data_IF_496014767213
#
_entry.id   IF_496014767213
#
_cell.length_a   1.000
_cell.length_b   1.000
_cell.length_c   1.000
_cell.angle_alpha   90.00
_cell.angle_beta   90.00
_cell.angle_gamma   90.00
#
_symmetry.space_group_name_H-M   'P 1'
#
loop_
_entity.id
_entity.type
_entity.pdbx_description
1 polymer ?
#
# COMPACT_ATOMS: atom_id res chain seq x y z
N UNK A 1 -2.34 -11.05 -25.27
CA UNK A 1 -3.60 -10.41 -25.17
C UNK A 1 -3.88 -9.53 -24.12
N UNK A 2 -4.17 -8.31 -23.97
CA UNK A 2 -4.45 -7.01 -23.05
C UNK A 2 -5.57 -7.78 -22.15
N UNK A 3 -5.63 -8.59 -20.97
CA UNK A 3 -6.83 -8.55 -20.11
C UNK A 3 -7.05 -7.56 -19.61
N UNK A 4 -8.90 -7.32 -20.07
CA UNK A 4 -9.13 -5.93 -19.62
C UNK A 4 -9.51 -6.48 -17.71
N UNK A 5 -8.99 -5.67 -16.99
CA UNK A 5 -9.46 -6.33 -15.59
C UNK A 5 -10.33 -4.71 -15.40
N UNK A 6 -11.11 -4.77 -14.27
CA UNK A 6 -11.63 -3.75 -13.18
C UNK A 6 -10.47 -3.42 -12.75
N UNK A 7 -10.51 -1.44 -13.13
CA UNK A 7 -9.48 -0.39 -12.42
C UNK A 7 -10.09 -0.37 -11.28
N UNK A 8 -9.25 0.74 -10.97
CA UNK A 8 -9.07 0.77 -9.48
C UNK A 8 -7.84 1.37 -9.38
N UNK A 9 -7.55 1.56 -7.88
CA UNK A 9 -5.97 1.87 -7.66
C UNK A 9 -5.23 0.74 -6.62
N UNK A 10 -4.15 0.53 -7.36
CA UNK A 10 -3.20 -0.33 -6.43
C UNK A 10 -2.38 0.65 -5.74
N UNK A 11 -2.93 1.07 -3.90
CA UNK A 11 -2.51 2.08 -3.29
C UNK A 11 -1.11 1.12 -2.17
N UNK A 12 -0.09 0.76 -2.64
CA UNK A 12 0.72 0.28 -1.79
C UNK A 12 2.41 -0.17 -2.77
N UNK A 13 2.85 0.47 -3.22
CA UNK A 13 3.50 -0.49 -3.62
C UNK A 13 5.45 -0.03 -3.93
N UNK A 14 6.54 -0.65 -4.64
CA UNK A 14 7.87 -0.27 -3.81
C UNK A 14 8.37 -0.17 -5.60
N UNK A 15 9.26 0.83 -5.50
CA UNK A 15 10.23 1.25 -6.78
C UNK A 15 11.90 0.77 -6.40
N UNK A 16 12.35 0.60 -7.24
CA UNK A 16 14.14 1.12 -6.86
C UNK A 16 14.94 2.34 -6.38
N UNK A 17 13.99 2.94 -6.50
CA UNK A 17 14.71 3.81 -5.59
C UNK A 17 14.36 4.35 -4.13
N UNK A 18 13.64 3.08 -3.27
CA UNK A 18 13.66 3.07 -2.24
C UNK A 18 15.27 2.62 -1.31
N UNK A 19 15.40 3.03 -0.15
CA UNK A 19 16.32 2.65 0.63
C UNK A 19 16.18 1.28 1.18
N UNK A 20 17.62 0.68 0.37
CA UNK A 20 17.93 -0.50 0.93
C UNK A 20 17.56 -1.07 2.75
N UNK A 21 15.75 -1.13 2.73
CA UNK A 21 15.60 -1.46 4.31
C UNK A 21 16.10 -3.32 4.44
N UNK A 22 17.23 -2.66 5.38
CA UNK A 22 18.16 -3.80 6.02
C UNK A 22 18.54 -5.47 5.13
N UNK A 23 18.31 -5.39 3.61
CA UNK A 23 18.95 -5.98 2.73
C UNK A 23 17.91 -7.49 2.10
N UNK A 24 16.50 -7.36 2.95
CA UNK A 24 15.96 -8.29 2.37
C UNK A 24 14.52 -7.89 1.35
N UNK A 25 14.36 -7.01 1.22
CA UNK A 25 13.48 -6.55 0.06
C UNK A 25 14.22 -6.39 -1.75
N UNK A 26 13.53 -7.33 -2.33
CA UNK A 26 13.91 -7.47 -3.73
C UNK A 26 13.02 -6.91 -4.67
N UNK A 27 13.41 -5.35 -4.73
CA UNK A 27 12.63 -4.57 -6.13
C UNK A 27 13.45 -4.84 -7.33
N UNK A 28 12.52 -4.47 -8.77
CA UNK A 28 13.33 -4.61 -9.68
C UNK A 28 12.80 -3.66 -10.13
N UNK A 29 11.50 -2.87 -10.14
CA UNK A 29 11.38 -1.88 -11.41
C UNK A 29 11.30 -0.65 -10.57
N UNK A 30 11.61 0.17 -12.15
CA UNK A 30 11.81 1.64 -11.45
C UNK A 30 10.21 2.54 -11.04
N UNK A 31 10.66 3.46 -11.10
CA UNK A 31 9.43 4.41 -11.02
C UNK A 31 8.47 4.34 -12.26
N UNK A 32 9.11 4.86 -13.75
CA UNK A 32 8.76 4.90 -15.22
C UNK A 32 8.15 3.75 -15.09
N UNK A 33 8.91 2.14 -14.89
CA UNK A 33 8.21 0.83 -15.21
C UNK A 33 7.62 0.48 -14.64
N UNK A 34 6.94 0.90 -13.15
CA UNK A 34 5.90 0.58 -12.63
C UNK A 34 4.43 1.44 -13.06
N UNK A 35 4.95 2.68 -13.44
CA UNK A 35 3.87 3.08 -14.55
C UNK A 35 3.39 2.94 -15.42
N UNK A 36 4.09 1.80 -16.43
CA UNK A 36 4.08 1.01 -17.90
C UNK A 36 3.49 0.22 -17.28
N UNK A 37 3.15 -0.30 -16.00
CA UNK A 37 2.98 -1.78 -15.38
C UNK A 37 1.57 -1.84 -15.41
N UNK A 38 1.19 -0.70 -14.56
CA UNK A 38 0.03 0.25 -13.74
C UNK A 38 -1.22 0.03 -15.37
N UNK A 39 -0.73 0.81 -16.13
CA UNK A 39 -1.44 1.22 -17.38
C UNK A 39 -1.67 -0.35 -18.46
N UNK A 40 -0.74 -1.26 -18.11
CA UNK A 40 -0.73 -2.42 -19.02
C UNK A 40 -1.51 -3.53 -18.28
N UNK A 41 -1.86 -3.31 -16.92
CA UNK A 41 -2.83 -4.04 -15.80
C UNK A 41 -4.26 -3.58 -15.65
N UNK A 42 -4.25 -2.27 -16.76
CA UNK A 42 -5.78 -1.49 -17.07
C UNK A 42 -5.85 -0.46 -15.07
N UNK A 43 -4.89 -0.70 -14.24
CA UNK A 43 -5.12 0.38 -13.40
C UNK A 43 -5.77 1.72 -13.75
N UNK A 44 -6.54 2.53 -13.03
CA UNK A 44 -6.45 3.81 -12.92
C UNK A 44 -5.54 4.47 -12.26
N UNK A 45 -4.91 4.11 -11.53
CA UNK A 45 -3.71 4.53 -10.88
C UNK A 45 -3.24 3.26 -9.77
N UNK A 46 -1.73 4.02 -9.22
CA UNK A 46 -1.00 3.67 -8.29
C UNK A 46 -0.77 4.63 -7.11
N UNK A 47 -0.25 4.16 -6.22
CA UNK A 47 0.45 4.57 -4.94
C UNK A 47 2.07 4.34 -5.11
N UNK A 48 2.86 5.47 -4.86
CA UNK A 48 4.05 5.30 -5.17
C UNK A 48 4.43 5.24 -3.37
N UNK A 49 5.04 4.41 -3.01
CA UNK A 49 5.10 4.43 -1.11
C UNK A 49 6.29 3.94 -0.88
N UNK A 50 7.78 3.76 -1.36
CA UNK A 50 8.94 3.55 -1.16
C UNK A 50 9.18 4.14 0.69
N UNK A 51 10.17 3.05 0.97
CA UNK A 51 10.19 2.99 2.23
C UNK A 51 11.48 3.98 2.62
N UNK A 52 11.00 5.03 3.17
CA UNK A 52 11.42 6.18 4.29
C UNK A 52 11.83 7.11 3.37
N UNK A 53 10.59 7.56 1.81
CA UNK A 53 11.76 8.00 0.57
C UNK A 53 10.90 8.48 0.42
N UNK A 54 10.89 9.57 -0.77
CA UNK A 54 10.23 9.74 -1.94
C UNK A 54 11.19 9.81 -3.08
N UNK A 55 12.44 9.84 -3.54
CA UNK A 55 13.32 10.05 -4.46
C UNK A 55 12.50 9.52 -6.00
N UNK A 56 11.68 8.78 -5.86
CA UNK A 56 11.06 7.82 -6.64
C UNK A 56 10.05 9.09 -7.53
N UNK A 57 9.03 9.52 -6.74
CA UNK A 57 7.95 10.25 -7.07
C UNK A 57 8.54 10.98 -8.32
N UNK A 58 8.49 12.17 -8.53
CA UNK A 58 8.95 13.15 -9.39
C UNK A 58 9.33 12.05 -11.37
N UNK A 59 10.03 11.43 -10.60
CA UNK A 59 9.93 10.36 -11.73
C UNK A 59 8.81 9.75 -12.20
N UNK A 60 8.13 8.89 -11.21
CA UNK A 60 6.76 8.54 -11.47
C UNK A 60 5.82 9.47 -11.94
N UNK A 61 5.80 10.76 -11.36
CA UNK A 61 4.47 11.79 -11.71
C UNK A 61 4.95 12.17 -13.35
N UNK A 62 5.96 12.26 -13.63
CA UNK A 62 6.65 12.73 -15.06
C UNK A 62 6.00 11.27 -16.23
N UNK A 63 6.46 10.04 -15.71
CA UNK A 63 5.85 9.10 -16.54
C UNK A 63 4.46 8.90 -17.06
N UNK A 64 3.81 9.14 -15.24
CA UNK A 64 2.41 9.02 -15.31
C UNK A 64 1.83 10.22 -16.45
N UNK A 65 1.93 11.29 -16.50
CA UNK A 65 1.57 12.23 -17.14
C UNK A 65 1.31 12.19 -18.72
N UNK A 66 2.46 10.90 -19.04
CA UNK A 66 2.35 10.33 -20.40
C UNK A 66 1.86 9.43 -20.32
N UNK A 67 1.39 8.96 -19.82
CA UNK A 67 0.64 7.56 -19.79
C UNK A 67 -0.59 7.66 -19.11
N UNK A 68 -1.56 8.54 -19.05
CA UNK A 68 -3.07 8.14 -18.70
C UNK A 68 -3.05 7.80 -17.60
N UNK A 69 -2.30 7.57 -16.31
CA UNK A 69 -2.07 6.89 -14.80
C UNK A 69 -1.78 7.70 -13.75
N UNK A 70 -3.25 7.92 -13.22
CA UNK A 70 -3.06 8.70 -11.47
C UNK A 70 -1.88 8.34 -10.83
N UNK A 71 -0.99 9.01 -10.37
CA UNK A 71 0.04 8.80 -9.51
C UNK A 71 -0.30 9.37 -7.83
N UNK A 72 -0.62 8.69 -6.97
CA UNK A 72 -0.72 8.80 -5.55
C UNK A 72 0.31 9.29 -5.13
N UNK A 73 0.91 10.16 -4.43
CA UNK A 73 2.10 10.52 -4.20
C UNK A 73 2.33 9.68 -2.28
N UNK A 74 3.23 9.20 -1.81
CA UNK A 74 3.05 8.77 -0.82
C UNK A 74 4.43 8.12 -0.42
N UNK A 75 4.68 7.51 0.95
CA UNK A 75 6.03 7.21 1.52
C UNK A 75 5.39 5.72 2.64
N UNK A 76 6.07 4.77 2.36
CA UNK A 76 5.83 3.99 3.49
C UNK A 76 7.19 4.21 4.59
N UNK A 77 6.46 4.88 6.08
CA UNK A 77 7.37 5.11 7.24
C UNK A 77 7.25 4.61 7.88
N UNK A 78 8.19 3.49 8.51
CA UNK A 78 9.40 2.80 9.53
C UNK A 78 9.31 3.56 10.67
N UNK A 79 8.03 3.36 11.79
CA UNK A 79 7.77 4.11 12.68
C UNK A 79 8.26 3.30 14.40
N UNK A 80 8.66 3.63 15.12
CA UNK A 80 9.55 2.96 16.56
C UNK A 80 8.18 2.60 17.24
N UNK A 81 7.98 1.79 18.06
CA UNK A 81 6.92 1.13 18.60
C UNK A 81 7.33 0.20 19.99
N UNK A 82 8.34 0.23 21.05
CA UNK A 82 8.54 -1.08 22.04
C UNK A 82 9.58 -1.64 21.24
N UNK A 83 9.00 -2.64 21.11
CA UNK A 83 9.74 -3.50 20.25
C UNK A 83 9.65 -4.16 18.42
N UNK A 84 8.61 -3.14 18.48
CA UNK A 84 7.98 -3.03 17.09
C UNK A 84 8.48 -2.09 16.34
N UNK A 85 8.76 -2.11 14.70
CA UNK A 85 9.05 -0.70 13.82
C UNK A 85 7.85 -1.04 12.60
N UNK A 86 6.66 -0.70 13.33
CA UNK A 86 5.52 -0.91 12.14
C UNK A 86 5.65 0.39 11.38
N UNK A 87 5.51 -0.42 10.16
CA UNK A 87 5.37 0.51 8.96
C UNK A 87 3.99 1.39 9.07
N UNK A 88 3.77 2.53 8.47
CA UNK A 88 2.78 3.43 8.21
C UNK A 88 2.90 3.80 6.71
N UNK A 89 1.95 3.84 6.21
CA UNK A 89 1.68 3.71 4.83
C UNK A 89 0.98 5.05 5.04
N UNK A 90 1.81 6.82 3.98
CA UNK A 90 1.21 8.15 3.87
C UNK A 90 0.59 7.85 2.40
N UNK A 91 -0.20 8.38 2.53
CA UNK A 91 -0.63 8.95 0.71
C UNK A 91 -0.97 10.71 0.46
N UNK A 92 -1.49 10.99 -0.54
CA UNK A 92 -1.37 12.45 -0.65
C UNK A 92 -0.48 13.67 0.04
N UNK A 93 1.26 13.04 -0.32
CA UNK A 93 2.03 13.98 0.00
C UNK A 93 2.57 14.63 -0.62
N UNK A 94 2.71 16.14 -0.82
CA UNK A 94 2.93 16.99 -1.59
C UNK A 94 5.05 16.72 -1.69
N UNK A 95 5.57 16.38 -2.64
CA UNK A 95 6.60 15.98 -2.46
C UNK A 95 7.45 17.44 -2.24
N UNK A 96 7.47 18.96 -2.78
CA UNK A 96 7.93 20.07 -2.21
C UNK A 96 7.88 20.15 -0.80
N UNK A 97 6.78 20.02 -0.14
CA UNK A 97 6.61 19.76 1.25
C UNK A 97 7.77 19.20 1.71
N UNK A 98 8.21 17.60 1.74
CA UNK A 98 9.03 16.61 1.99
C UNK A 98 10.24 17.11 1.88
N UNK A 99 11.01 17.75 1.08
CA UNK A 99 12.18 18.16 0.73
C UNK A 99 12.42 19.52 1.86
N UNK A 100 11.73 20.29 2.76
CA UNK A 100 11.90 20.96 3.12
C UNK A 100 11.72 20.48 5.22
N UNK A 101 11.17 19.35 5.12
CA UNK A 101 11.08 19.07 6.44
C UNK A 101 11.16 17.40 6.19
N UNK A 102 11.68 16.89 6.64
CA UNK A 102 12.10 15.51 6.40
C UNK A 102 11.13 14.11 6.77
N UNK A 103 10.72 13.28 6.15
CA UNK A 103 10.08 12.04 7.08
C UNK A 103 10.00 11.60 8.19
N UNK A 104 9.55 11.81 9.07
CA UNK A 104 9.68 11.45 10.60
C UNK A 104 9.91 9.83 11.07
N UNK A 105 11.20 9.42 10.12
CA UNK A 105 11.64 7.84 10.33
C UNK A 105 11.64 7.65 11.54
N UNK A 106 11.50 6.24 12.00
CA UNK A 106 11.77 6.18 13.64
C UNK A 106 11.04 6.59 14.80
N UNK A 107 10.42 7.29 14.34
CA UNK A 107 9.22 8.19 15.67
C UNK A 107 8.28 7.09 15.36
N UNK A 108 7.75 7.62 17.48
CA UNK A 108 6.30 6.47 17.68
C UNK A 108 5.20 7.08 16.87
N UNK A 109 4.33 6.23 16.32
CA UNK A 109 2.82 5.71 15.47
C UNK A 109 2.31 7.38 15.53
N UNK A 110 1.94 8.02 17.23
CA UNK A 110 1.48 9.28 17.27
C UNK A 110 2.42 10.57 16.56
N UNK A 111 3.26 10.67 16.78
CA UNK A 111 4.37 11.59 15.81
C UNK A 111 4.10 11.67 14.10
N UNK A 112 4.50 10.26 13.73
CA UNK A 112 4.24 9.91 12.67
C UNK A 112 3.12 10.34 11.57
N UNK A 113 1.93 9.79 12.39
CA UNK A 113 0.63 10.21 12.30
C UNK A 113 0.36 11.55 11.61
N UNK A 114 0.71 12.19 13.23
CA UNK A 114 0.50 13.73 13.57
C UNK A 114 1.11 14.74 12.26
N UNK A 115 2.25 14.18 12.39
CA UNK A 115 2.99 14.72 11.24
C UNK A 115 2.61 14.47 10.04
N UNK A 116 2.22 13.62 9.19
CA UNK A 116 1.40 13.35 7.76
C UNK A 116 -0.04 14.26 7.67
N UNK A 117 -0.96 14.24 8.88
CA UNK A 117 -1.94 15.17 8.63
C UNK A 117 -1.31 16.85 8.89
N UNK A 118 -0.47 17.33 9.60
CA UNK A 118 0.05 18.88 9.60
C UNK A 118 0.64 19.10 7.87
N UNK A 119 1.01 17.71 7.07
CA UNK A 119 1.28 18.25 6.16
C UNK A 119 0.17 17.66 4.86
N UNK A 120 -0.81 18.20 4.99
CA UNK A 120 -2.35 17.63 4.36
C UNK A 120 -2.26 15.95 3.74
N UNK A 121 -1.59 14.97 4.36
CA UNK A 121 -1.76 14.09 3.98
C UNK A 121 -2.47 13.03 4.86
N UNK A 122 -3.03 11.93 3.86
CA UNK A 122 -3.43 11.22 5.05
C UNK A 122 -2.56 9.55 5.50
N UNK A 123 -2.78 9.34 6.79
CA UNK A 123 -2.10 8.13 7.53
C UNK A 123 -2.92 6.83 6.96
N UNK A 124 -2.29 5.62 6.82
CA UNK A 124 -3.16 4.37 6.90
C UNK A 124 -2.41 3.23 7.62
N UNK A 125 -2.96 2.87 8.36
CA UNK A 125 -2.56 1.67 8.80
C UNK A 125 -2.07 0.34 8.32
N UNK A 126 -1.00 0.10 7.52
CA UNK A 126 -0.48 -1.25 6.77
C UNK A 126 -0.24 -2.29 7.05
N UNK A 127 -0.48 -3.50 6.42
CA UNK A 127 -0.66 -4.52 6.93
C UNK A 127 -0.43 -5.15 8.23
N UNK A 128 -1.32 -4.88 9.18
CA UNK A 128 -1.14 -5.37 10.41
C UNK A 128 -1.30 -6.18 10.69
N UNK A 129 -0.79 -7.15 11.71
CA UNK A 129 -1.03 -8.20 12.22
C UNK A 129 -0.85 -8.69 13.76
N UNK A 130 -1.47 -9.89 13.86
CA UNK A 130 -1.66 -10.22 15.66
C UNK A 130 -0.82 -9.65 16.30
N UNK A 131 0.70 -10.69 15.85
CA UNK A 131 1.87 -10.00 17.35
C UNK A 131 2.81 -9.18 16.51
N UNK A 132 2.75 -8.57 15.46
CA UNK A 132 3.62 -7.05 14.57
C UNK A 132 4.87 -8.06 13.61
N UNK A 133 4.42 -9.12 13.08
CA UNK A 133 4.95 -10.01 12.60
C UNK A 133 6.38 -10.39 12.25
N UNK A 134 6.89 -11.44 11.66
CA UNK A 134 8.25 -12.38 11.52
C UNK A 134 8.90 -11.29 12.03
N UNK A 135 9.45 -10.05 11.38
CA UNK A 135 10.33 -9.03 11.88
C UNK A 135 9.93 -8.26 12.61
N UNK A 136 8.86 -7.89 13.09
CA UNK A 136 8.34 -7.24 13.98
C UNK A 136 8.10 -5.49 13.58
N UNK A 137 7.65 -5.56 11.86
CA UNK A 137 7.72 -4.63 11.12
C UNK A 137 6.73 -4.07 10.80
N UNK A 138 4.95 -4.47 11.62
CA UNK A 138 4.01 -4.33 11.59
C UNK A 138 3.70 -4.16 13.24
N UNK A 139 2.39 -3.65 12.82
CA UNK A 139 1.40 -2.95 14.10
C UNK A 139 0.77 -4.00 14.23
N UNK A 140 0.98 -4.65 15.97
CA UNK A 140 0.09 -5.56 16.20
C UNK A 140 -1.29 -4.78 16.82
N UNK A 141 -2.45 -5.88 16.71
CA UNK A 141 -3.65 -5.65 16.45
C UNK A 141 -4.27 -5.05 17.60
N UNK A 142 -3.67 -5.47 18.77
CA UNK A 142 -3.93 -4.75 20.17
C UNK A 142 -3.39 -2.81 20.00
N UNK A 143 -2.72 -2.70 19.47
CA UNK A 143 -1.87 -1.55 19.21
C UNK A 143 -2.60 -0.50 17.73
N UNK A 144 -2.87 -1.80 16.81
CA UNK A 144 -3.81 -1.06 16.13
C UNK A 144 -5.41 -0.34 16.34
N UNK A 145 -5.81 -1.31 17.60
CA UNK A 145 -7.42 -0.84 17.97
C UNK A 145 -7.15 0.09 18.87
N UNK A 146 -5.77 0.64 19.62
CA UNK A 146 -5.44 2.00 20.04
C UNK A 146 -5.65 3.05 19.69
N UNK A 147 -4.86 2.91 18.41
CA UNK A 147 -3.82 3.60 17.51
C UNK A 147 -5.15 4.39 15.78
N UNK A 148 -6.46 3.29 15.67
CA UNK A 148 -7.72 3.63 14.62
C UNK A 148 -7.55 4.48 14.54
N UNK A 149 -8.64 5.33 15.81
CA UNK A 149 -8.87 6.58 15.90
C UNK A 149 -8.12 7.70 15.03
N UNK A 150 -6.92 7.43 15.28
CA UNK A 150 -5.24 8.58 14.72
C UNK A 150 -5.67 8.28 13.38
N UNK A 151 -5.92 7.03 12.52
CA UNK A 151 -5.42 6.46 10.94
C UNK A 151 -6.81 6.93 10.22
N UNK A 152 -6.59 6.99 9.27
CA UNK A 152 -7.59 7.53 7.84
C UNK A 152 -8.10 6.54 7.30
N UNK A 153 -7.35 5.58 7.20
CA UNK A 153 -7.78 4.20 6.51
C UNK A 153 -7.29 2.88 7.00
N UNK A 154 -7.21 1.70 7.08
CA UNK A 154 -6.63 0.43 7.53
C UNK A 154 -6.42 -0.37 5.81
N UNK A 155 -5.27 -0.73 5.98
CA UNK A 155 -5.13 -1.69 4.78
C UNK A 155 -5.60 -3.06 5.35
N UNK A 156 -6.45 -3.26 4.27
CA UNK A 156 -6.90 -4.61 4.84
C UNK A 156 -7.15 -5.99 3.54
N UNK A 157 -6.34 -5.77 2.53
CA UNK A 157 -6.43 -6.47 1.32
C UNK A 157 -4.52 -5.90 0.84
N UNK A 158 -4.28 -7.42 1.18
CA UNK A 158 -2.41 -6.94 0.65
C UNK A 158 -1.69 -8.54 -0.25
N UNK A 159 -1.19 -8.48 -1.05
CA UNK A 159 -0.32 -10.40 -1.93
C UNK A 159 -0.10 -10.80 -0.44
N UNK A 160 0.44 -10.56 0.42
CA UNK A 160 1.06 -11.43 1.56
C UNK A 160 0.46 -11.96 2.37
N UNK A 161 -0.94 -11.37 2.66
CA UNK A 161 -2.14 -11.79 3.81
C UNK A 161 -3.09 -12.14 2.88
N UNK A 162 -3.23 -12.07 2.28
CA UNK A 162 -5.10 -11.99 1.15
C UNK A 162 -5.42 -11.06 2.07
N UNK A 163 -6.86 -11.32 2.33
CA UNK A 163 -8.05 -10.66 3.29
C UNK A 163 -7.04 -11.36 4.61
N UNK A 164 -7.55 -9.71 5.34
CA UNK A 164 -6.92 -9.47 6.76
C UNK A 164 -8.12 -9.69 7.57
N UNK A 165 -8.77 -10.57 8.38
CA UNK A 165 -9.81 -10.11 8.61
C UNK A 165 -9.76 -9.35 9.85
N UNK A 166 -8.94 -9.70 10.99
CA UNK A 166 -8.27 -8.66 12.20
C UNK A 166 -8.25 -7.65 11.77
N UNK A 167 -7.61 -7.01 10.73
CA UNK A 167 -7.69 -5.42 10.51
C UNK A 167 -9.20 -4.98 9.73
N UNK A 168 -9.52 -5.96 8.96
CA UNK A 168 -11.43 -5.35 8.47
C UNK A 168 -11.97 -5.47 10.04
N UNK A 169 -12.33 -6.29 10.87
CA UNK A 169 -13.17 -6.19 12.30
C UNK A 169 -12.96 -5.29 13.09
N UNK A 170 -11.37 -4.33 12.60
CA UNK A 170 -10.88 -3.21 13.76
C UNK A 170 -11.59 -2.41 13.15
N UNK A 171 -11.36 -2.03 11.12
CA UNK A 171 -11.85 -0.80 10.61
C UNK A 171 -13.28 -0.92 10.57
N UNK A 172 -14.02 -1.70 10.93
CA UNK A 172 -15.80 -1.85 11.24
C UNK A 172 -15.95 -1.41 12.48
N UNK A 173 -15.54 -2.14 13.03
CA UNK A 173 -15.62 -1.40 14.63
C UNK A 173 -15.24 -0.11 15.04
N UNK A 174 -14.46 0.33 14.59
CA UNK A 174 -13.99 1.88 14.73
C UNK A 174 -14.83 2.88 13.13
N UNK A 175 -15.10 2.27 12.25
CA UNK A 175 -15.71 2.92 11.29
C UNK A 175 -14.72 3.77 10.12
N UNK A 176 -13.27 2.78 10.40
CA UNK A 176 -12.34 3.34 9.55
C UNK A 176 -12.40 3.04 8.06
N UNK A 177 -12.13 3.71 6.68
CA UNK A 177 -12.16 3.58 5.72
C UNK A 177 -11.22 2.34 5.26
N UNK A 178 -11.38 1.41 4.50
CA UNK A 178 -10.72 0.57 4.28
C UNK A 178 -10.01 0.30 2.81
N UNK A 179 -9.16 0.21 2.64
CA UNK A 179 -7.96 -0.03 1.29
C UNK A 179 -7.43 -1.09 1.27
N UNK A 180 -6.78 -1.42 0.10
CA UNK A 180 -5.71 -2.28 -0.39
C UNK A 180 -4.58 -2.54 -1.32
N UNK A 181 -3.35 -3.05 -1.23
CA UNK A 181 -2.81 -2.37 -2.37
C UNK A 181 -1.93 -3.60 -2.46
N UNK A 182 -1.17 -4.26 -3.40
CA UNK A 182 -0.59 -5.22 -3.62
C UNK A 182 1.11 -5.36 -2.61
N UNK A 183 1.60 -4.28 -2.26
CA UNK A 183 2.66 -3.90 -1.70
C UNK A 183 3.26 -4.86 -2.27
N UNK A 184 3.88 -4.08 -3.33
CA UNK A 184 4.22 -4.89 -4.64
C UNK A 184 5.50 -4.61 -4.82
N UNK A 185 6.75 -5.61 -5.10
CA UNK A 185 8.31 -5.26 -5.07
C UNK A 185 9.35 -5.86 -6.72
N UNK A 186 7.93 -6.82 -7.04
CA UNK A 186 8.79 -7.48 -8.67
C UNK A 186 7.58 -7.30 -9.49
N UNK A 187 8.18 -6.93 -10.50
CA UNK A 187 7.03 -7.18 -11.78
C UNK A 187 5.98 -8.40 -12.10
N UNK A 188 4.80 -8.15 -12.10
CA UNK A 188 3.61 -8.97 -12.25
C UNK A 188 3.21 -8.74 -10.99
N UNK A 189 3.67 -7.73 -9.89
CA UNK A 189 2.48 -7.72 -8.92
C UNK A 189 1.95 -6.87 -8.78
N UNK A 190 2.16 -6.12 -9.67
CA UNK A 190 1.03 -4.64 -9.58
C UNK A 190 -0.28 -4.72 -10.16
N UNK A 191 -0.88 -4.15 -8.77
CA UNK A 191 -2.63 -4.71 -9.47
C UNK A 191 -3.60 -5.43 -9.25
N UNK A 192 -2.63 -6.40 -8.74
CA UNK A 192 -3.05 -7.80 -8.37
C UNK A 192 -3.99 -7.40 -6.53
N UNK A 193 -3.67 -6.85 -5.95
CA UNK A 193 -4.81 -5.66 -5.07
C UNK A 193 -5.07 -4.80 -5.43
N UNK A 194 -6.22 -4.38 -5.47
CA UNK A 194 -6.86 -2.57 -6.35
C UNK A 194 -7.63 -2.33 -4.83
N UNK A 195 -8.26 -1.15 -5.15
CA UNK A 195 -8.83 -0.57 -4.43
C UNK A 195 -9.92 0.25 -5.41
N UNK A 196 -10.85 -0.28 -5.02
CA UNK A 196 -12.21 0.43 -6.07
C UNK A 196 -12.26 2.03 -5.11
N UNK A 197 -12.77 3.01 -6.28
CA UNK A 197 -12.84 4.50 -6.32
C UNK A 197 -14.00 4.50 -6.34
N UNK A 198 -14.90 5.10 -5.63
CA UNK A 198 -16.42 5.22 -5.70
C UNK A 198 -16.72 6.65 -6.37
N UNK A 199 -15.92 7.07 -6.78
CA UNK A 199 -16.00 8.58 -7.47
C UNK A 199 -15.22 8.57 -8.49
N UNK A 200 -15.32 9.04 -9.62
CA UNK A 200 -14.61 9.20 -10.57
C UNK A 200 -13.23 10.36 -10.63
N UNK A 201 -12.15 9.52 -9.86
CA UNK A 201 -11.19 10.33 -9.53
C UNK A 201 -10.35 10.82 -10.89
N UNK A 202 -9.95 12.36 -11.07
CA UNK A 202 -9.37 12.89 -11.98
C UNK A 202 -7.75 13.09 -12.24
N UNK A 203 -7.83 13.39 -10.57
CA UNK A 203 -5.75 13.48 -9.95
C UNK A 203 -5.98 12.69 -8.61
N UNK A 204 -4.78 12.37 -7.97
CA UNK A 204 -4.77 12.06 -6.77
C UNK A 204 -5.00 12.76 -5.64
N UNK A 205 -5.72 13.87 -5.12
CA UNK A 205 -6.72 14.76 -4.71
C UNK A 205 -7.79 13.88 -4.58
N UNK A 206 -8.09 13.78 -5.47
CA UNK A 206 -9.65 12.82 -5.47
C UNK A 206 -9.98 11.65 -4.75
N UNK A 207 -8.84 11.20 -4.97
CA UNK A 207 -8.29 9.45 -4.49
C UNK A 207 -8.62 9.94 -2.69
N UNK A 208 -7.53 10.30 -2.45
CA UNK A 208 -7.49 11.20 -1.16
C UNK A 208 -8.69 11.29 -0.16
N UNK A 209 -9.17 12.29 -1.02
CA UNK A 209 -10.87 12.62 -0.67
C UNK A 209 -11.89 11.49 -0.47
N UNK A 210 -11.62 10.28 -1.71
CA UNK A 210 -12.88 9.30 -1.90
C UNK A 210 -12.02 8.65 -0.76
N UNK A 211 -10.84 8.14 0.21
CA UNK A 211 -10.36 7.35 1.47
C UNK A 211 -10.98 7.83 2.38
N UNK A 212 -10.63 9.50 2.25
CA UNK A 212 -11.15 10.09 3.69
C UNK A 212 -12.74 10.26 3.95
N UNK A 213 -13.85 9.94 2.98
CA UNK A 213 -15.09 9.84 2.77
C UNK A 213 -15.41 8.24 2.94
N UNK A 214 -14.66 7.16 3.06
CA UNK A 214 -14.76 6.08 2.93
C UNK A 214 -15.51 5.26 1.85
N UNK A 215 -15.43 5.98 0.48
CA UNK A 215 -15.87 5.62 -0.36
C UNK A 215 -14.90 4.74 -1.28
N UNK A 216 -14.60 3.73 -0.77
CA UNK A 216 -13.49 2.94 -1.37
C UNK A 216 -13.73 1.08 -1.10
N UNK A 217 -13.34 0.51 -1.68
CA UNK A 217 -13.89 -0.68 -1.41
C UNK A 217 -12.31 -1.85 -1.95
N UNK A 218 -11.40 -2.51 -1.08
CA UNK A 218 -10.49 -3.25 -1.23
C UNK A 218 -10.69 -4.60 -2.46
N UNK A 219 -10.12 -5.15 -3.52
CA UNK A 219 -10.16 -6.16 -3.73
C UNK A 219 -9.35 -6.98 -4.61
N UNK A 220 -8.79 -7.88 -5.17
CA UNK A 220 -8.33 -9.20 -5.43
C UNK A 220 -8.70 -8.79 -6.80
N UNK A 221 -7.61 -8.77 -8.06
CA UNK A 221 -7.72 -8.84 -9.03
C UNK A 221 -8.80 -10.25 -10.03
N UNK A 222 -9.96 -9.76 -10.50
CA UNK A 222 -10.94 -11.43 -10.46
C UNK A 222 -10.25 -12.56 -11.00
N UNK A 223 -8.71 -12.50 -12.21
CA UNK A 223 -8.00 -14.02 -12.14
C UNK A 223 -7.46 -14.44 -11.09
N UNK A 224 -7.31 -14.04 -10.13
CA UNK A 224 -6.52 -14.58 -8.99
C UNK A 224 -7.85 -15.72 -8.34
N UNK A 225 -7.11 -16.85 -8.13
CA UNK A 225 -7.91 -17.93 -7.85
C UNK A 225 -8.51 -17.60 -6.32
N UNK A 226 -9.66 -18.10 -5.82
CA UNK A 226 -10.06 -17.46 -4.35
C UNK A 226 -9.18 -18.37 -3.53
N UNK A 227 -8.89 -19.77 -3.76
CA UNK A 227 -8.03 -20.62 -3.09
C UNK A 227 -6.36 -19.78 -2.90
N UNK A 228 -6.11 -19.18 -3.77
CA UNK A 228 -5.01 -18.58 -3.81
C UNK A 228 -5.24 -17.07 -3.09
N UNK A 229 -6.18 -16.07 -2.58
CA UNK A 229 -6.52 -15.56 -1.73
C UNK A 229 -6.86 -16.53 -0.24
N UNK A 230 -5.71 -16.26 0.52
CA UNK A 230 -5.61 -16.94 1.86
C UNK A 230 -6.46 -16.12 2.79
N UNK A 231 -7.12 -16.82 3.55
CA UNK A 231 -7.70 -15.93 5.33
C UNK A 231 -6.15 -16.03 5.65
N UNK A 232 -5.83 -15.13 6.84
CA UNK A 232 -4.76 -14.55 7.20
C UNK A 232 -4.38 -15.76 8.29
N UNK A 233 -5.51 -16.28 9.03
CA UNK A 233 -5.83 -16.93 9.81
C UNK A 233 -5.03 -18.24 10.51
N UNK A 234 -4.50 -19.47 9.08
CA UNK A 234 -3.74 -20.44 8.78
C UNK A 234 -2.64 -20.21 8.65
N UNK A 235 -1.63 -21.08 9.12
CA UNK A 235 -0.39 -21.34 9.03
C UNK A 235 0.47 -21.57 8.12
N UNK A 236 1.50 -20.93 7.54
CA UNK A 236 2.13 -20.76 5.95
C UNK A 236 2.04 -22.35 5.88
N UNK A 237 1.09 -22.77 4.77
CA UNK A 237 1.76 -24.17 4.41
C UNK A 237 2.56 -23.96 3.25
N UNK A 238 1.72 -22.83 2.45
CA UNK A 238 2.77 -22.73 1.41
C UNK A 238 3.24 -21.26 0.54
N UNK A 239 4.44 -21.44 0.83
CA UNK A 239 5.42 -20.16 0.50
C UNK A 239 6.35 -20.88 -1.18
N UNK A 240 5.82 -22.32 -1.08
CA UNK A 240 6.82 -23.32 -2.42
C UNK A 240 5.84 -22.79 -3.70
N UNK A 241 4.82 -23.57 -3.43
CA UNK A 241 3.58 -23.65 -4.00
C UNK A 241 2.35 -22.48 -4.71
N UNK A 242 2.77 -21.53 -4.19
CA UNK A 242 2.26 -20.26 -4.50
C UNK A 242 3.71 -19.26 -5.30
N UNK A 243 4.49 -19.25 -4.78
CA UNK A 243 5.60 -18.51 -5.96
C UNK A 243 5.99 -19.15 -6.88
N UNK A 244 5.27 -20.69 -6.93
CA UNK A 244 5.73 -20.87 -8.54
C UNK A 244 4.24 -20.98 -9.25
N UNK A 245 3.14 -21.00 -8.22
CA UNK A 245 1.81 -21.10 -9.19
C UNK A 245 2.37 -19.47 -10.15
N UNK A 246 2.31 -18.47 -9.23
CA UNK A 246 2.43 -17.18 -9.73
C UNK A 246 3.35 -17.00 -10.61
N UNK A 247 4.66 -17.70 -10.81
CA UNK A 247 5.93 -17.31 -11.58
C UNK A 247 5.09 -18.41 -12.64
N UNK A 248 4.37 -19.45 -12.75
CA UNK A 248 3.53 -19.73 -14.31
C UNK A 248 2.09 -19.08 -14.04
N UNK A 249 2.03 -18.25 -13.83
CA UNK A 249 0.16 -17.51 -14.08
C UNK A 249 1.52 -16.37 -15.25
N UNK A 250 2.45 -15.95 -14.87
CA UNK A 250 3.30 -14.21 -15.01
C UNK A 250 4.27 -14.66 -16.73
N UNK A 251 4.06 -15.81 -16.74
CA UNK A 251 5.17 -16.57 -17.94
C UNK A 251 4.40 -16.84 -19.13
#
# INVERSE_FOLDING_TARGET
MNKNYEGGFDLHGHTTSMEWWRGFDIVNMSPEQMVTEAKKTGLDGVAITDHNTIRGLDRALNAAAKEGIIVVPGAEITAHYGINFPHILTLGLDPEIIKNDPLPHLKDPETVIKWVHDHGGIAVATHPSEHGGKFRERMPFKDLKRLAPMFDAIQTHNIQHGINQGAVEIAEKQNRPKIGGSDFHVMGQVGIVRTKIFNEAKNWQDVVEAIKQGKTEPFFRQDIPEEMIKNYDRKPILLKTAKEKIKSLLA
#
